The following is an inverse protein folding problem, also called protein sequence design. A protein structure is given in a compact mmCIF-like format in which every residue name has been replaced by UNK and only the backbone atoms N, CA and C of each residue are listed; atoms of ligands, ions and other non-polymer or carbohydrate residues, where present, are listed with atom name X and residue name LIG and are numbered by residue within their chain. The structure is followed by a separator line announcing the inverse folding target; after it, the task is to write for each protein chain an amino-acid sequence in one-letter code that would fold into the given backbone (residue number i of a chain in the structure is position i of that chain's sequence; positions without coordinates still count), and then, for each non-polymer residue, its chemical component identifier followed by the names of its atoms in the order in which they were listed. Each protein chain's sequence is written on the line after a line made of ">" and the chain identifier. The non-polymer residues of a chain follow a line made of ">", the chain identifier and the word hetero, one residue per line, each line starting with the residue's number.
data_IF_270283239728
#
_entry.id   IF_270283239728
#
_cell.length_a   1.000
_cell.length_b   1.000
_cell.length_c   1.000
_cell.angle_alpha   90.00
_cell.angle_beta   90.00
_cell.angle_gamma   90.00
#
_symmetry.space_group_name_H-M   'P 1'
#
loop_
_entity.id
_entity.type
_entity.pdbx_description
1 polymer ?
#
# COMPACT_ATOMS: atom_id res chain seq x y z
N UNK A 1 -8.31 -47.43 17.14
CA UNK A 1 -6.59 -47.86 17.52
C UNK A 1 -6.46 -49.26 16.51
N UNK A 2 -5.62 -48.94 15.30
CA UNK A 2 -5.14 -50.26 14.18
C UNK A 2 -3.95 -49.57 13.81
N UNK A 3 -2.91 -50.60 13.76
CA UNK A 3 -1.20 -50.18 13.19
C UNK A 3 -1.23 -50.91 11.90
N UNK A 4 -0.55 -49.90 11.05
CA UNK A 4 0.00 -50.39 9.73
C UNK A 4 -0.08 -51.53 9.18
N UNK A 5 0.83 -52.07 8.10
CA UNK A 5 2.28 -50.90 7.61
C UNK A 5 2.16 -51.20 5.60
N UNK A 6 3.29 -51.03 5.69
CA UNK A 6 3.98 -50.75 4.51
C UNK A 6 3.24 -49.55 3.14
N UNK A 7 4.62 -49.06 2.14
CA UNK A 7 5.74 -50.19 1.54
C UNK A 7 6.82 -48.81 1.19
N UNK A 8 7.98 -49.29 1.10
CA UNK A 8 9.21 -48.85 0.01
C UNK A 8 9.27 -49.35 -1.22
N UNK A 9 9.70 -48.21 -1.81
CA UNK A 9 10.52 -48.43 -3.19
C UNK A 9 12.12 -47.81 -2.89
N UNK A 10 13.24 -48.53 -3.63
CA UNK A 10 14.64 -48.22 -3.62
C UNK A 10 14.81 -49.01 -5.01
N UNK A 11 15.59 -48.22 -5.93
CA UNK A 11 16.51 -48.79 -6.77
C UNK A 11 17.96 -47.80 -6.94
N UNK A 12 19.16 -48.26 -7.67
CA UNK A 12 19.94 -48.10 -7.19
C UNK A 12 20.96 -48.01 -8.72
N UNK A 13 21.61 -47.17 -9.16
CA UNK A 13 22.74 -46.63 -10.08
C UNK A 13 23.66 -46.14 -9.54
N UNK A 14 25.02 -46.21 -9.16
CA UNK A 14 26.26 -46.02 -9.35
C UNK A 14 26.87 -45.69 -10.61
N UNK A 15 27.44 -44.18 -10.66
CA UNK A 15 28.64 -44.47 -11.29
C UNK A 15 29.75 -43.80 -10.33
N UNK A 16 31.24 -43.93 -10.85
CA UNK A 16 32.57 -42.86 -10.63
C UNK A 16 32.27 -41.89 -9.51
N UNK A 17 33.95 -42.30 -8.71
CA UNK A 17 34.03 -41.13 -8.10
C UNK A 17 35.34 -40.28 -8.85
N UNK A 18 35.30 -38.91 -8.32
CA UNK A 18 36.64 -37.78 -8.69
C UNK A 18 36.62 -36.88 -7.76
N UNK A 19 37.61 -36.46 -6.99
CA UNK A 19 38.39 -35.66 -5.41
C UNK A 19 39.00 -34.78 -6.08
N UNK A 20 38.17 -33.10 -5.75
CA UNK A 20 39.39 -32.10 -5.47
C UNK A 20 38.69 -31.65 -3.83
N UNK A 21 40.13 -31.48 -3.34
CA UNK A 21 40.03 -30.19 -1.79
C UNK A 21 40.39 -28.94 -2.17
N UNK A 22 39.79 -28.29 -1.66
CA UNK A 22 40.04 -27.14 -1.15
C UNK A 22 39.45 -26.58 0.36
N UNK A 23 40.51 -26.34 1.37
CA UNK A 23 39.93 -26.11 2.75
C UNK A 23 40.61 -24.55 2.92
N UNK A 24 39.29 -23.86 3.31
CA UNK A 24 39.36 -21.99 3.74
C UNK A 24 38.86 -22.45 4.61
N UNK A 25 39.40 -21.08 5.34
CA UNK A 25 39.38 -21.00 7.34
C UNK A 25 38.04 -20.24 8.03
N UNK A 26 37.73 -21.07 8.70
CA UNK A 26 36.93 -19.89 9.73
C UNK A 26 37.26 -19.03 10.46
N UNK A 27 36.93 -17.82 10.51
CA UNK A 27 37.69 -16.46 11.15
C UNK A 27 36.77 -16.07 12.55
N UNK A 28 36.54 -16.29 13.54
CA UNK A 28 35.38 -15.75 14.34
C UNK A 28 35.31 -14.22 14.29
N UNK A 29 33.58 -13.89 14.42
CA UNK A 29 33.64 -12.45 14.50
C UNK A 29 33.76 -11.81 15.66
N UNK A 30 34.04 -10.65 15.93
CA UNK A 30 34.32 -9.47 16.88
C UNK A 30 34.52 -7.99 16.13
N UNK A 31 34.12 -7.54 17.61
CA UNK A 31 34.24 -6.06 16.74
C UNK A 31 33.42 -5.55 15.85
N UNK A 32 31.93 -4.69 16.30
CA UNK A 32 32.08 -3.43 15.04
C UNK A 32 31.19 -2.42 15.87
N UNK A 33 31.50 -1.40 16.74
CA UNK A 33 31.32 -0.50 17.42
C UNK A 33 31.12 0.70 16.61
N UNK A 34 30.07 1.40 16.62
CA UNK A 34 29.83 2.97 15.82
C UNK A 34 30.04 3.23 14.47
N UNK A 35 28.85 3.42 13.57
CA UNK A 35 28.91 3.42 12.29
C UNK A 35 28.08 4.94 12.05
N UNK A 36 28.30 6.05 12.58
CA UNK A 36 26.93 7.35 12.29
C UNK A 36 26.80 7.40 11.04
N UNK A 37 25.58 7.21 9.99
CA UNK A 37 25.12 7.41 8.87
C UNK A 37 25.66 8.44 8.11
N UNK A 38 26.84 8.26 7.13
CA UNK A 38 26.97 9.69 6.32
C UNK A 38 26.22 8.85 4.50
N UNK A 39 25.42 10.02 4.29
CA UNK A 39 24.36 9.83 3.06
C UNK A 39 25.39 10.42 1.78
N UNK A 40 26.33 9.78 1.14
CA UNK A 40 26.71 9.96 -0.44
C UNK A 40 25.79 10.60 -1.29
N UNK A 41 26.31 11.54 -1.72
CA UNK A 41 25.36 11.76 -2.81
C UNK A 41 25.79 11.22 -4.22
N UNK A 42 25.41 9.96 -4.94
CA UNK A 42 25.37 9.44 -6.08
C UNK A 42 24.60 10.57 -7.12
N UNK A 43 25.15 11.03 -8.10
CA UNK A 43 24.80 11.96 -9.23
C UNK A 43 24.88 10.64 -10.28
N UNK A 44 24.12 10.63 -11.12
CA UNK A 44 24.52 9.99 -12.90
C UNK A 44 24.08 10.51 -13.80
N UNK A 45 24.51 11.42 -13.99
CA UNK A 45 24.57 12.23 -15.35
C UNK A 45 24.30 11.42 -16.39
N UNK A 46 23.74 11.70 -17.10
CA UNK A 46 23.28 10.26 -18.46
C UNK A 46 23.68 11.13 -19.69
N UNK A 47 24.95 10.65 -20.56
CA UNK A 47 25.57 11.02 -21.41
C UNK A 47 24.80 9.56 -22.48
N UNK A 48 24.63 9.94 -23.91
CA UNK A 48 24.38 8.78 -24.79
C UNK A 48 25.79 8.51 -25.18
N UNK A 49 25.65 7.16 -25.91
CA UNK A 49 26.32 6.48 -26.58
C UNK A 49 26.17 6.59 -27.81
N UNK A 50 27.27 6.93 -28.99
CA UNK A 50 26.92 6.93 -30.48
C UNK A 50 27.89 5.49 -30.89
N UNK A 51 27.63 5.05 -31.93
CA UNK A 51 27.49 3.54 -32.42
C UNK A 51 28.10 3.93 -33.79
N UNK A 52 29.18 3.16 -34.18
CA UNK A 52 30.65 3.60 -35.02
C UNK A 52 31.86 2.30 -35.24
N UNK A 53 31.02 1.06 -35.37
CA UNK A 53 32.40 0.24 -36.65
C UNK A 53 33.96 -0.19 -35.73
N UNK A 54 34.04 -1.10 -36.78
CA UNK A 54 33.91 -1.97 -37.79
C UNK A 54 33.97 -3.20 -37.99
N UNK A 55 33.38 -4.13 -39.17
CA UNK A 55 33.54 -5.46 -39.12
C UNK A 55 34.60 -6.18 -39.37
N UNK A 56 34.68 -7.21 -39.68
CA UNK A 56 35.32 -8.21 -40.75
C UNK A 56 34.34 -9.72 -40.36
N UNK A 57 33.95 -10.74 -41.16
CA UNK A 57 34.39 -11.25 -42.28
C UNK A 57 34.73 -13.11 -40.87
N UNK A 58 34.03 -14.51 -41.37
CA UNK A 58 33.96 -14.70 -42.49
C UNK A 58 32.82 -15.74 -42.85
N UNK A 59 32.86 -16.25 -44.04
CA UNK A 59 31.47 -17.38 -44.64
C UNK A 59 31.10 -18.85 -44.31
N UNK A 60 30.11 -19.56 -44.19
CA UNK A 60 29.85 -20.90 -44.71
C UNK A 60 28.36 -21.62 -43.96
N UNK A 61 28.05 -21.54 -45.77
CA UNK A 61 26.50 -22.51 -45.51
C UNK A 61 27.30 -24.13 -44.68
N UNK A 62 25.61 -24.83 -44.52
CA UNK A 62 24.07 -25.14 -45.22
C UNK A 62 23.92 -26.49 -44.22
N UNK A 63 22.59 -25.94 -44.02
CA UNK A 63 21.59 -27.32 -44.31
C UNK A 63 20.27 -26.82 -44.39
N UNK A 64 19.54 -27.98 -45.52
CA UNK A 64 18.65 -27.74 -46.32
C UNK A 64 16.98 -27.88 -46.00
N UNK A 65 16.06 -27.99 -46.56
CA UNK A 65 14.51 -27.56 -47.00
C UNK A 65 14.41 -29.29 -47.43
N UNK A 66 12.73 -29.56 -47.00
CA UNK A 66 11.74 -29.05 -47.10
C UNK A 66 11.18 -30.05 -45.94
N UNK A 67 9.54 -30.70 -46.37
CA UNK A 67 8.71 -30.38 -47.25
C UNK A 67 7.49 -31.05 -46.47
N UNK A 68 5.91 -30.79 -46.86
CA UNK A 68 5.16 -31.48 -47.08
C UNK A 68 4.47 -32.78 -46.40
N UNK A 69 3.25 -32.84 -46.23
CA UNK A 69 1.84 -33.04 -46.71
C UNK A 69 0.68 -32.55 -45.77
N UNK A 70 -0.41 -31.93 -45.76
CA UNK A 70 -1.63 -32.07 -45.43
C UNK A 70 -2.65 -32.74 -46.61
N UNK A 71 -3.35 -33.45 -46.03
CA UNK A 71 -4.86 -32.60 -46.29
C UNK A 71 -6.63 -32.91 -45.17
N UNK A 72 -7.29 -31.94 -45.36
CA UNK A 72 -8.68 -32.08 -44.89
C UNK A 72 -9.44 -33.19 -44.23
N UNK A 73 -10.72 -32.74 -43.66
CA UNK A 73 -11.28 -31.68 -43.89
C UNK A 73 -12.87 -31.31 -42.91
N UNK A 74 -13.67 -30.52 -42.59
CA UNK A 74 -14.34 -29.78 -42.16
C UNK A 74 -14.86 -29.74 -40.52
N UNK A 75 -15.20 -28.81 -39.78
CA UNK A 75 -16.21 -27.77 -40.27
C UNK A 75 -16.67 -27.29 -38.69
N UNK A 76 -17.43 -25.70 -38.62
CA UNK A 76 -18.21 -25.14 -39.94
C UNK A 76 -18.49 -23.44 -39.63
N UNK A 77 -19.00 -22.80 -40.08
CA UNK A 77 -18.81 -21.63 -39.83
C UNK A 77 -20.11 -20.93 -38.86
N UNK A 78 -20.28 -19.81 -38.29
CA UNK A 78 -20.58 -18.56 -38.41
C UNK A 78 -20.22 -17.13 -37.86
N UNK A 79 -19.63 -15.95 -37.96
CA UNK A 79 -19.93 -14.71 -37.77
C UNK A 79 -20.20 -13.75 -39.06
N UNK A 80 -20.35 -12.42 -39.06
CA UNK A 80 -20.93 -11.48 -37.71
C UNK A 80 -22.40 -10.96 -38.78
N UNK A 81 -23.10 -10.25 -37.69
CA UNK A 81 -23.91 -9.67 -38.24
C UNK A 81 -24.51 -8.28 -37.47
N UNK A 82 -23.34 -7.09 -38.07
CA UNK A 82 -24.36 -5.61 -37.62
C UNK A 82 -24.10 -5.18 -38.91
N UNK A 83 -24.63 -3.67 -39.70
CA UNK A 83 -24.99 -2.74 -38.81
C UNK A 83 -26.28 -2.29 -38.66
N UNK A 84 -26.74 -1.72 -38.30
CA UNK A 84 -27.66 -0.45 -38.42
C UNK A 84 -27.47 0.99 -37.84
N UNK A 85 -27.58 2.23 -38.02
CA UNK A 85 -27.65 3.02 -37.51
C UNK A 85 -29.39 4.58 -38.03
N UNK A 86 -29.45 5.69 -36.71
CA UNK A 86 -30.78 6.01 -36.80
C UNK A 86 -31.49 6.85 -37.64
N UNK A 87 -32.67 7.04 -37.06
CA UNK A 87 -33.40 8.11 -37.63
C UNK A 87 -33.01 9.26 -37.21
N UNK A 88 -33.34 10.50 -37.49
CA UNK A 88 -33.06 11.75 -37.21
C UNK A 88 -34.75 12.46 -37.03
N UNK A 89 -34.99 13.32 -36.38
CA UNK A 89 -35.72 14.61 -36.63
C UNK A 89 -36.99 14.79 -36.66
N UNK A 90 -38.03 15.35 -35.92
CA UNK A 90 -39.10 16.64 -36.87
C UNK A 90 -39.65 17.26 -34.92
N UNK A 91 -39.24 18.19 -35.35
CA UNK A 91 -39.76 19.43 -34.62
C UNK A 91 -40.82 19.76 -35.90
N UNK A 92 -42.19 20.39 -35.45
CA UNK A 92 -42.80 21.63 -35.49
C UNK A 92 -42.94 22.81 -34.88
N UNK A 93 -42.42 23.94 -34.68
CA UNK A 93 -42.59 25.52 -34.62
C UNK A 93 -44.06 25.81 -33.96
N UNK A 94 -43.95 26.88 -33.30
CA UNK A 94 -44.39 28.00 -33.42
C UNK A 94 -46.24 27.90 -32.51
N UNK A 95 -46.25 28.99 -31.92
CA UNK A 95 -47.05 29.18 -30.56
C UNK A 95 -47.49 30.39 -30.48
N UNK A 96 -47.04 31.45 -30.12
CA UNK A 96 -47.09 32.88 -29.43
C UNK A 96 -47.91 33.60 -29.26
N UNK A 97 -48.25 33.39 -27.64
CA UNK A 97 -48.80 34.61 -26.91
C UNK A 97 -48.62 34.25 -25.21
N UNK A 98 -48.35 35.36 -24.82
CA UNK A 98 -48.46 36.77 -24.55
C UNK A 98 -48.04 37.63 -23.07
N UNK A 99 -47.99 38.45 -23.23
CA UNK A 99 -47.70 39.42 -21.59
C UNK A 99 -46.65 39.21 -21.00
N UNK A 100 -45.12 39.60 -21.62
CA UNK A 100 -44.47 40.98 -21.28
C UNK A 100 -44.92 41.44 -19.60
N UNK A 101 -43.77 41.87 -19.24
CA UNK A 101 -43.96 42.83 -18.10
C UNK A 101 -42.46 43.35 -18.35
N UNK A 102 -42.36 44.55 -18.40
CA UNK A 102 -41.07 45.02 -18.21
C UNK A 102 -41.03 46.63 -17.60
N UNK A 103 -40.58 46.86 -16.89
CA UNK A 103 -39.93 48.42 -16.69
C UNK A 103 -38.76 49.06 -15.67
N UNK A 104 -37.91 49.55 -15.88
CA UNK A 104 -37.30 50.48 -14.26
C UNK A 104 -38.07 51.33 -13.30
N UNK A 105 -37.71 50.88 -12.13
CA UNK A 105 -37.58 51.92 -10.90
C UNK A 105 -37.05 52.45 -9.97
N UNK A 106 -35.97 52.89 -10.00
CA UNK A 106 -35.25 53.63 -8.87
C UNK A 106 -35.97 54.45 -7.70
N UNK A 107 -34.86 54.01 -6.08
CA UNK A 107 -35.28 54.62 -5.46
C UNK A 107 -36.33 54.36 -4.55
N UNK A 108 -36.42 54.40 -3.01
CA UNK A 108 -35.27 54.48 -1.91
C UNK A 108 -35.46 53.89 -0.96
N UNK A 109 -34.80 54.61 0.13
CA UNK A 109 -35.49 54.34 1.15
C UNK A 109 -34.45 55.79 2.23
N UNK A 110 -35.79 56.39 3.13
CA UNK A 110 -35.14 57.68 3.69
C UNK A 110 -34.91 57.02 5.28
N UNK A 111 -34.76 58.15 6.73
CA UNK A 111 -34.10 59.53 6.48
C UNK A 111 -33.32 59.63 7.33
N UNK A 112 -32.11 59.85 7.83
CA UNK A 112 -31.41 60.47 8.81
C UNK A 112 -31.99 61.08 9.74
N UNK A 113 -31.49 61.32 11.20
CA UNK A 113 -31.66 62.54 12.18
C UNK A 113 -30.68 63.05 12.55
N UNK A 114 -30.79 64.37 12.62
CA UNK A 114 -29.47 65.16 12.51
C UNK A 114 -29.18 65.60 14.27
N UNK A 115 -27.52 65.98 14.67
CA UNK A 115 -27.45 66.57 14.96
C UNK A 115 -25.92 67.30 14.74
N UNK A 116 -26.03 68.74 15.02
CA UNK A 116 -24.81 69.14 14.19
C UNK A 116 -23.94 69.52 15.36
N UNK A 117 -22.21 70.35 14.91
CA UNK A 117 -20.95 69.97 15.91
C UNK A 117 -21.19 71.14 16.69
N UNK A 118 -20.21 71.24 17.46
CA UNK A 118 -20.00 72.72 18.43
C UNK A 118 -18.50 73.07 17.85
N UNK A 119 -18.53 74.76 18.12
CA UNK A 119 -17.33 75.48 17.22
C UNK A 119 -15.79 74.91 17.64
N UNK A 120 -14.54 75.73 17.13
CA UNK A 120 -13.42 75.19 17.52
C UNK A 120 -13.25 75.57 19.00
N UNK A 121 -11.98 75.12 19.89
CA UNK A 121 -11.49 75.32 20.84
C UNK A 121 -9.98 75.65 20.61
N UNK A 122 -9.10 76.00 20.47
CA UNK A 122 -7.40 76.15 20.45
C UNK A 122 -6.91 75.38 21.44
N UNK A 123 -6.11 74.34 21.23
CA UNK A 123 -5.25 73.67 21.52
C UNK A 123 -3.58 73.57 20.81
N UNK A 124 -2.79 73.89 21.19
CA UNK A 124 -1.22 73.43 20.59
C UNK A 124 -1.28 72.03 19.61
N UNK A 125 -0.14 72.41 18.80
CA UNK A 125 0.02 71.06 18.10
C UNK A 125 0.98 69.62 19.42
N UNK A 126 0.51 69.67 20.40
CA UNK A 126 1.35 68.24 20.78
C UNK A 126 1.98 66.85 20.28
N UNK A 127 3.07 67.06 20.46
CA UNK A 127 3.48 66.08 19.08
C UNK A 127 3.44 64.43 19.51
N UNK A 128 3.00 63.93 18.79
CA UNK A 128 2.56 61.72 18.98
C UNK A 128 3.68 61.15 19.76
N UNK A 129 3.09 61.36 20.65
CA UNK A 129 5.10 60.43 21.33
C UNK A 129 4.92 59.11 21.20
N UNK A 130 6.26 59.08 20.65
CA UNK A 130 6.49 57.83 19.79
C UNK A 130 7.29 56.65 20.88
N UNK A 131 6.33 56.52 21.69
CA UNK A 131 7.09 55.93 22.97
C UNK A 131 6.46 54.30 23.25
N UNK A 132 5.06 54.12 22.65
CA UNK A 132 4.86 52.70 23.49
C UNK A 132 5.43 51.78 22.67
N UNK A 133 6.03 50.74 22.95
CA UNK A 133 6.56 49.75 22.92
C UNK A 133 5.92 48.66 22.04
N UNK A 134 6.83 48.05 20.56
CA UNK A 134 5.69 47.28 19.64
C UNK A 134 5.13 46.22 20.87
N UNK A 135 3.56 45.77 20.60
CA UNK A 135 3.42 44.85 21.28
C UNK A 135 3.99 43.07 20.86
N UNK A 136 4.69 42.78 21.93
CA UNK A 136 5.57 41.25 21.87
C UNK A 136 5.01 40.27 21.38
N UNK A 137 4.45 39.94 19.78
CA UNK A 137 3.43 38.72 19.69
C UNK A 137 4.23 37.13 19.64
N UNK A 138 3.46 36.96 20.96
CA UNK A 138 4.23 35.76 21.69
C UNK A 138 3.36 34.14 21.10
N UNK A 139 4.30 34.11 20.09
CA UNK A 139 4.00 32.77 19.19
C UNK A 139 3.90 31.32 20.40
N UNK A 140 2.59 30.56 19.50
CA UNK A 140 2.40 29.18 20.60
C UNK A 140 3.74 28.63 20.12
N UNK A 141 4.27 27.54 20.97
CA UNK A 141 4.87 26.74 21.44
C UNK A 141 5.37 25.89 19.95
N UNK A 142 6.56 25.47 19.79
CA UNK A 142 6.88 25.48 18.36
C UNK A 142 7.07 26.18 16.88
N UNK A 143 6.61 27.77 17.06
CA UNK A 143 6.86 28.64 16.25
C UNK A 143 7.52 29.53 16.46
N UNK A 144 8.17 30.29 15.26
CA UNK A 144 9.36 31.32 15.64
C UNK A 144 8.12 32.66 15.42
N UNK A 145 8.35 34.02 15.59
CA UNK A 145 8.10 35.63 15.64
C UNK A 145 9.47 35.60 14.31
N UNK A 146 8.57 36.05 13.37
CA UNK A 146 9.25 36.81 12.24
C UNK A 146 8.84 37.68 11.25
N UNK A 147 9.05 38.74 12.28
CA UNK A 147 8.60 40.17 11.97
C UNK A 147 6.74 40.59 11.84
N UNK A 148 6.68 40.06 12.84
CA UNK A 148 4.95 40.00 13.10
C UNK A 148 4.39 38.89 13.10
N UNK A 149 4.28 37.99 12.58
CA UNK A 149 3.88 36.88 11.65
C UNK A 149 4.64 35.49 12.49
N UNK A 150 3.55 34.46 13.21
CA UNK A 150 4.23 33.30 13.53
C UNK A 150 4.19 31.91 12.90
N UNK A 151 5.82 31.68 12.40
CA UNK A 151 5.83 30.65 11.23
C UNK A 151 6.56 29.57 12.31
N UNK A 152 6.10 28.42 11.72
CA UNK A 152 7.07 27.29 11.59
C UNK A 152 8.30 27.10 10.73
N UNK A 153 9.33 27.51 11.58
CA UNK A 153 10.08 27.63 11.00
C UNK A 153 10.65 25.85 10.51
N UNK A 154 10.14 24.88 10.81
CA UNK A 154 10.66 23.84 10.48
C UNK A 154 9.65 23.09 9.11
N UNK A 155 8.97 23.95 8.59
CA UNK A 155 7.99 23.51 7.45
C UNK A 155 7.56 24.68 6.58
N UNK A 156 8.11 25.98 7.09
CA UNK A 156 7.60 27.31 6.26
C UNK A 156 8.62 27.44 4.91
N UNK A 157 8.73 27.36 3.95
CA UNK A 157 9.58 27.97 3.06
C UNK A 157 9.90 29.09 2.76
N UNK A 158 9.51 30.36 3.80
CA UNK A 158 10.01 31.33 3.68
C UNK A 158 10.80 31.68 4.63
N UNK A 159 11.00 30.83 5.50
CA UNK A 159 11.37 30.62 6.94
C UNK A 159 12.18 29.84 7.78
N UNK A 160 12.67 29.08 6.35
CA UNK A 160 13.25 27.83 6.82
C UNK A 160 14.31 27.32 7.66
N UNK A 161 14.55 27.07 8.82
CA UNK A 161 15.47 27.07 10.15
C UNK A 161 15.74 28.25 10.49
N UNK A 162 14.45 29.08 10.39
CA UNK A 162 15.12 30.65 10.88
C UNK A 162 14.43 31.44 10.02
N UNK A 163 13.72 32.89 10.39
CA UNK A 163 13.51 34.21 9.87
C UNK A 163 13.37 34.09 9.01
N UNK A 164 13.01 34.30 7.61
CA UNK A 164 13.20 35.08 6.09
C UNK A 164 14.66 34.30 5.58
N UNK A 165 14.75 33.08 5.87
CA UNK A 165 15.65 31.87 5.35
C UNK A 165 14.17 31.01 4.36
N UNK A 166 14.34 32.09 3.10
CA UNK A 166 13.46 31.20 1.96
C UNK A 166 14.37 30.20 1.33
N UNK A 167 13.82 28.49 1.00
CA UNK A 167 13.80 28.00 0.23
C UNK A 167 13.83 28.00 -1.30
N UNK A 168 14.83 28.41 -1.47
CA UNK A 168 15.02 28.28 -3.25
C UNK A 168 14.54 27.50 -4.08
N UNK A 169 13.80 27.37 -5.20
CA UNK A 169 12.88 26.65 -6.05
C UNK A 169 14.19 25.87 -6.49
N UNK A 170 14.23 24.67 -6.81
CA UNK A 170 12.74 23.76 -6.46
C UNK A 170 13.40 22.99 -4.88
N UNK A 171 13.59 23.89 -4.16
CA UNK A 171 14.08 23.35 -2.30
C UNK A 171 12.15 23.78 -1.59
N UNK A 172 12.00 22.98 -1.26
CA UNK A 172 10.77 23.10 -0.10
C UNK A 172 11.47 22.94 1.62
N UNK A 173 10.76 23.44 2.69
CA UNK A 173 11.81 23.25 3.93
C UNK A 173 10.84 22.06 4.38
N UNK A 174 11.74 21.29 5.24
CA UNK A 174 11.52 19.46 5.75
C UNK A 174 12.13 19.64 6.84
N UNK A 175 11.67 19.86 8.14
CA UNK A 175 12.66 19.78 9.12
C UNK A 175 13.82 20.28 9.53
N UNK A 176 13.40 21.85 9.05
CA UNK A 176 14.15 23.21 9.40
C UNK A 176 14.96 23.23 8.26
N UNK A 177 15.68 22.34 6.91
CA UNK A 177 16.46 22.83 6.08
C UNK A 177 15.65 22.38 4.78
N UNK A 178 16.36 23.55 4.21
CA UNK A 178 15.80 23.23 2.43
C UNK A 178 16.30 21.93 1.87
N UNK A 179 15.30 21.16 1.19
CA UNK A 179 15.55 19.66 0.61
C UNK A 179 14.27 19.70 -0.50
N UNK A 180 15.45 19.10 -1.46
CA UNK A 180 14.84 18.32 -2.31
C UNK A 180 13.37 17.76 -2.19
N UNK A 181 12.18 17.85 -2.52
CA UNK A 181 10.93 17.28 -2.41
C UNK A 181 10.68 16.24 -3.53
N UNK A 182 9.98 15.04 -3.33
CA UNK A 182 9.86 13.91 -4.04
C UNK A 182 8.50 15.07 -5.37
N UNK A 183 8.86 14.44 -6.29
CA UNK A 183 8.35 15.07 -7.64
C UNK A 183 6.50 14.31 -7.61
N UNK A 184 6.62 13.51 -7.02
CA UNK A 184 5.36 12.56 -6.98
C UNK A 184 4.66 12.22 -5.32
N UNK A 185 4.91 12.98 -4.39
CA UNK A 185 4.98 12.95 -3.08
C UNK A 185 4.42 14.55 -2.44
N UNK A 186 6.00 15.40 -2.66
CA UNK A 186 5.83 16.18 -2.43
C UNK A 186 6.76 16.70 -1.29
N UNK A 187 6.27 16.91 -0.07
CA UNK A 187 6.65 17.40 1.35
C UNK A 187 5.52 16.07 2.45
N UNK A 188 4.76 16.47 1.76
CA UNK A 188 3.96 15.74 2.99
C UNK A 188 2.46 14.75 2.73
N UNK A 189 2.45 14.95 1.11
CA UNK A 189 1.39 13.91 0.50
C UNK A 189 0.63 14.71 -0.95
N UNK A 190 1.01 16.36 -0.01
CA UNK A 190 0.17 17.09 -1.34
C UNK A 190 0.56 17.23 -3.15
N UNK A 191 0.88 16.29 -3.19
CA UNK A 191 1.30 15.86 -4.93
C UNK A 191 0.69 14.33 -5.11
N UNK A 192 0.13 13.42 -4.32
CA UNK A 192 -0.53 12.43 -4.30
C UNK A 192 -1.68 12.43 -4.33
N UNK A 193 -2.30 11.91 -6.01
CA UNK A 193 -3.28 11.13 -5.90
C UNK A 193 -3.43 9.76 -6.29
N UNK A 194 -4.51 9.26 -6.00
CA UNK A 194 -4.89 8.25 -6.10
C UNK A 194 -4.54 7.36 -7.40
N UNK A 195 -4.49 8.55 -8.27
CA UNK A 195 -4.67 7.62 -9.68
C UNK A 195 -2.86 7.43 -10.37
N UNK A 196 -2.28 7.96 -9.13
CA UNK A 196 -0.61 7.50 -9.23
C UNK A 196 -0.01 6.59 -8.91
N UNK A 197 1.16 6.53 -9.34
CA UNK A 197 2.36 5.36 -9.45
C UNK A 197 2.23 4.41 -7.65
N UNK A 198 1.96 5.53 -6.78
CA UNK A 198 1.81 5.13 -5.47
C UNK A 198 0.29 4.53 -4.82
N UNK A 199 0.32 3.55 -3.92
CA UNK A 199 -0.53 2.79 -3.34
C UNK A 199 -0.95 4.35 -1.80
N UNK A 200 -2.40 3.57 -1.92
CA UNK A 200 -3.16 4.71 -1.43
C UNK A 200 -2.49 3.76 0.63
N UNK A 201 -1.97 4.13 1.30
CA UNK A 201 -1.40 3.65 2.22
C UNK A 201 -2.15 4.37 3.64
N UNK A 202 -3.20 5.14 3.37
CA UNK A 202 -4.04 6.14 4.28
C UNK A 202 -4.71 4.94 5.22
N UNK A 203 -5.14 3.82 4.67
CA UNK A 203 -5.61 2.99 5.05
C UNK A 203 -4.89 1.83 6.20
N UNK A 204 -3.95 1.48 6.39
CA UNK A 204 -2.80 1.31 6.95
C UNK A 204 -3.20 1.10 8.49
N UNK A 205 -2.87 -0.41 8.86
CA UNK A 205 -2.90 -0.13 10.58
C UNK A 205 -4.02 -1.01 11.01
N UNK A 206 -4.32 -1.17 12.44
CA UNK A 206 -5.70 -1.69 13.06
C UNK A 206 -7.06 -0.98 12.29
N UNK A 207 -7.96 -1.96 12.28
CA UNK A 207 -9.07 -1.57 11.80
C UNK A 207 -9.32 -0.83 10.38
N UNK A 208 -8.22 -0.65 9.33
CA UNK A 208 -7.66 0.29 8.80
C UNK A 208 -7.62 1.90 8.78
N UNK A 209 -6.85 1.63 9.97
CA UNK A 209 -7.03 3.05 10.20
C UNK A 209 -7.65 3.84 10.98
N UNK A 210 -8.93 3.09 11.12
CA UNK A 210 -10.39 3.79 11.47
C UNK A 210 -10.96 3.66 12.73
N UNK A 211 -10.02 2.75 13.52
CA UNK A 211 -10.26 3.23 14.77
C UNK A 211 -8.79 3.08 15.65
N UNK A 212 -8.54 3.28 17.04
CA UNK A 212 -7.80 3.02 17.68
C UNK A 212 -7.33 1.87 18.09
N UNK A 213 -6.28 1.30 18.77
CA UNK A 213 -5.83 0.08 19.19
C UNK A 213 -6.62 -0.07 20.44
N UNK A 214 -6.96 -1.68 20.31
CA UNK A 214 -8.41 -1.72 21.32
C UNK A 214 -7.67 -2.42 22.69
N UNK A 215 -7.62 -1.47 23.94
CA UNK A 215 -7.08 -1.54 25.67
C UNK A 215 -8.12 -3.07 26.11
N UNK A 216 -8.10 -4.19 25.61
CA UNK A 216 -8.59 -5.14 26.25
C UNK A 216 -8.14 -5.47 27.28
N UNK A 217 -9.05 -6.03 28.57
CA UNK A 217 -8.57 -6.50 29.47
C UNK A 217 -8.19 -7.88 29.56
N UNK A 218 -7.08 -8.51 30.20
CA UNK A 218 -6.29 -9.91 29.92
C UNK A 218 -7.51 -10.93 30.08
N UNK A 219 -7.59 -11.85 29.56
CA UNK A 219 -7.93 -12.93 29.63
C UNK A 219 -6.87 -14.25 30.21
N UNK A 220 -6.13 -14.06 29.70
CA UNK A 220 -4.36 -14.55 30.48
C UNK A 220 -2.99 -13.72 30.64
N UNK A 221 -2.24 -14.01 31.96
CA UNK A 221 -1.21 -13.77 31.62
C UNK A 221 -0.17 -14.40 31.62
N UNK A 222 0.61 -14.08 31.09
CA UNK A 222 1.56 -15.14 30.45
C UNK A 222 2.30 -16.21 31.67
N UNK A 223 2.91 -14.97 32.85
CA UNK A 223 3.41 -15.10 33.65
C UNK A 223 2.34 -16.59 34.71
N UNK A 224 1.04 -16.85 34.38
CA UNK A 224 -0.01 -17.78 34.86
C UNK A 224 0.86 -18.92 34.22
N UNK A 225 1.75 -18.77 33.35
CA UNK A 225 2.16 -20.46 32.68
C UNK A 225 3.12 -20.32 32.41
N UNK A 226 4.08 -19.87 33.55
CA UNK A 226 5.45 -19.89 33.97
C UNK A 226 6.63 -19.10 32.91
N UNK A 227 6.48 -18.33 32.11
CA UNK A 227 7.18 -17.36 31.87
C UNK A 227 7.98 -16.68 32.64
N UNK A 228 9.62 -16.02 32.52
CA UNK A 228 9.79 -15.65 32.92
C UNK A 228 11.07 -14.43 32.56
N UNK A 229 10.54 -12.87 32.35
CA UNK A 229 11.40 -12.33 31.95
C UNK A 229 13.23 -12.33 32.08
N UNK A 230 13.85 -12.04 31.01
CA UNK A 230 15.00 -12.28 31.07
C UNK A 230 16.05 -13.07 31.64
N UNK A 231 15.69 -14.38 32.16
CA UNK A 231 15.87 -15.33 32.74
C UNK A 231 16.79 -16.24 31.82
N UNK A 232 17.06 -16.23 30.56
CA UNK A 232 17.45 -16.44 29.57
C UNK A 232 17.40 -18.20 28.69
N UNK A 233 16.30 -18.32 29.30
CA UNK A 233 15.60 -19.67 29.03
C UNK A 233 14.48 -19.62 27.94
N UNK A 234 13.86 -20.88 27.29
CA UNK A 234 13.13 -20.61 26.57
C UNK A 234 11.83 -21.08 27.25
N UNK A 235 11.04 -19.55 26.75
CA UNK A 235 9.55 -19.80 27.31
C UNK A 235 8.15 -19.85 26.45
N UNK A 236 8.49 -20.79 25.77
CA UNK A 236 7.52 -20.87 23.85
C UNK A 236 6.58 -21.89 25.04
N UNK A 237 7.00 -22.83 25.37
CA UNK A 237 5.89 -23.52 26.31
C UNK A 237 4.90 -22.98 26.85
N UNK A 238 5.10 -21.72 27.90
CA UNK A 238 4.05 -20.83 28.84
C UNK A 238 3.35 -20.06 27.32
N UNK A 239 4.23 -20.07 26.43
CA UNK A 239 3.06 -19.24 24.98
C UNK A 239 2.49 -20.09 24.50
N UNK A 240 2.60 -21.56 24.54
CA UNK A 240 1.36 -22.36 24.03
C UNK A 240 0.93 -23.29 24.97
N UNK A 241 0.77 -23.18 26.46
CA UNK A 241 -0.14 -23.50 27.30
C UNK A 241 -0.97 -22.17 27.07
N UNK A 242 -0.85 -20.55 27.39
CA UNK A 242 -1.62 -20.19 27.57
C UNK A 242 -2.49 -19.89 26.40
N UNK A 243 -1.96 -20.34 25.10
CA UNK A 243 -3.18 -20.08 23.89
C UNK A 243 -3.77 -21.40 23.77
N UNK A 244 -3.39 -22.31 24.28
CA UNK A 244 -4.58 -23.43 24.75
C UNK A 244 -5.11 -22.93 25.94
N UNK A 245 -5.07 -22.17 26.54
CA UNK A 245 -6.05 -21.98 27.86
C UNK A 245 -6.93 -21.22 27.16
N UNK A 246 -6.78 -20.36 25.89
CA UNK A 246 -8.19 -19.67 25.13
C UNK A 246 -9.25 -20.41 24.81
N UNK A 247 -9.15 -21.96 24.81
CA UNK A 247 -9.74 -23.24 24.33
C UNK A 247 -10.74 -22.86 22.93
N UNK A 248 -9.86 -22.25 22.39
CA UNK A 248 -10.16 -22.55 20.70
C UNK A 248 -10.90 -21.08 20.51
N UNK A 249 -11.30 -19.92 21.30
CA UNK A 249 -12.72 -18.80 21.37
C UNK A 249 -11.88 -17.52 21.23
N UNK A 250 -10.32 -17.28 21.18
CA UNK A 250 -9.50 -16.12 21.15
C UNK A 250 -9.27 -15.37 22.63
N UNK A 251 -9.09 -14.57 22.49
CA UNK A 251 -9.31 -13.83 23.67
C UNK A 251 -7.30 -13.35 23.95
N UNK A 252 -7.72 -12.24 25.15
CA UNK A 252 -6.26 -11.44 25.12
C UNK A 252 -4.99 -12.35 25.92
N UNK A 253 -3.82 -12.66 25.89
CA UNK A 253 -2.71 -12.78 26.35
C UNK A 253 -1.88 -11.62 26.96
N UNK A 254 -1.35 -10.86 28.51
CA UNK A 254 -0.55 -10.49 28.35
C UNK A 254 0.50 -10.70 28.66
N UNK A 255 1.88 -10.03 28.45
CA UNK A 255 3.17 -10.18 28.39
C UNK A 255 3.69 -9.00 29.36
N UNK A 256 4.17 -9.18 30.08
CA UNK A 256 4.61 -7.76 30.81
C UNK A 256 5.65 -7.35 30.28
N UNK A 257 6.47 -6.17 30.86
CA UNK A 257 7.95 -5.78 30.56
C UNK A 257 8.82 -6.81 30.81
N UNK A 258 9.98 -6.67 29.89
CA UNK A 258 11.19 -7.60 29.70
C UNK A 258 11.24 -8.40 28.90
N UNK A 259 12.22 -9.28 28.14
CA UNK A 259 12.47 -10.19 27.28
C UNK A 259 11.74 -11.66 27.23
N UNK A 260 11.13 -12.51 26.22
CA UNK A 260 10.94 -13.67 26.58
C UNK A 260 11.75 -14.17 25.48
N UNK A 261 12.20 -15.75 25.64
CA UNK A 261 12.88 -16.05 24.69
C UNK A 261 12.17 -17.13 23.65
N UNK A 262 11.76 -17.08 22.49
CA UNK A 262 10.57 -17.91 21.74
C UNK A 262 11.70 -18.85 21.00
N UNK A 263 12.14 -20.60 21.19
CA UNK A 263 12.51 -21.17 20.33
C UNK A 263 12.01 -22.24 19.43
N UNK A 264 10.79 -21.82 19.53
CA UNK A 264 9.88 -22.47 18.53
C UNK A 264 8.66 -21.43 17.70
N UNK A 265 7.54 -21.67 16.46
CA UNK A 265 6.85 -21.17 15.94
C UNK A 265 5.02 -21.22 17.08
N UNK A 266 5.09 -19.94 17.52
CA UNK A 266 4.05 -19.75 18.15
C UNK A 266 2.53 -19.61 17.15
N UNK A 267 1.84 -20.41 17.02
CA UNK A 267 0.66 -20.20 15.85
C UNK A 267 -0.82 -19.25 16.89
N UNK A 268 -1.07 -18.36 16.67
CA UNK A 268 -2.19 -17.41 17.20
C UNK A 268 -3.41 -18.19 16.17
N UNK A 269 -4.33 -18.69 17.15
CA UNK A 269 -5.41 -18.65 16.67
C UNK A 269 -6.88 -17.79 16.17
N UNK A 270 -7.64 -17.45 15.60
CA UNK A 270 -8.68 -16.45 15.58
C UNK A 270 -8.81 -15.91 16.73
N UNK A 271 -9.01 -14.30 16.72
CA UNK A 271 -9.16 -14.07 17.93
C UNK A 271 -8.53 -13.51 19.26
N UNK A 272 -7.11 -13.96 18.54
CA UNK A 272 -6.43 -14.10 19.68
C UNK A 272 -5.41 -12.48 19.75
N UNK A 273 -5.36 -12.15 20.89
CA UNK A 273 -4.25 -10.62 20.83
C UNK A 273 -3.46 -10.72 21.77
N UNK A 274 -2.03 -10.83 21.68
CA UNK A 274 -1.55 -11.00 22.43
C UNK A 274 -0.49 -9.28 22.77
N UNK A 275 -0.84 -9.16 23.78
CA UNK A 275 -0.25 -7.59 24.68
C UNK A 275 0.17 -7.54 25.38
N UNK A 276 1.57 -6.82 24.30
CA UNK A 276 2.89 -6.35 25.54
C UNK A 276 2.40 -5.10 26.22
N UNK A 277 3.47 -4.71 26.54
CA UNK A 277 3.78 -3.26 27.25
C UNK A 277 4.41 -2.03 26.43
N UNK A 278 4.61 -2.34 25.19
CA UNK A 278 5.48 -1.14 24.01
C UNK A 278 6.73 -1.81 23.98
N UNK A 279 6.84 -1.45 22.47
CA UNK A 279 7.84 -1.98 21.29
C UNK A 279 9.80 -2.28 22.42
N UNK A 280 9.73 -1.01 23.32
CA UNK A 280 10.77 -1.18 24.03
C UNK A 280 11.19 -1.19 25.33
N UNK A 281 9.45 -2.00 25.94
CA UNK A 281 9.51 -2.44 27.12
C UNK A 281 8.98 -4.45 26.89
N UNK A 282 8.26 -4.81 26.06
CA UNK A 282 8.15 -6.13 25.72
C UNK A 282 8.93 -6.96 25.03
N UNK A 283 9.74 -7.68 24.84
CA UNK A 283 10.92 -7.96 23.94
C UNK A 283 10.07 -9.49 23.64
N UNK A 284 10.08 -10.40 22.20
CA UNK A 284 10.19 -11.44 22.09
C UNK A 284 11.13 -11.74 21.22
N UNK A 285 12.32 -12.23 22.10
CA UNK A 285 13.77 -12.92 21.08
C UNK A 285 13.47 -14.09 20.55
N UNK A 286 13.91 -13.94 19.61
CA UNK A 286 14.36 -15.02 18.81
C UNK A 286 15.27 -15.21 18.00
N UNK A 287 16.56 -16.29 19.30
CA UNK A 287 18.00 -16.23 19.13
C UNK A 287 18.14 -17.51 17.84
N UNK A 288 17.30 -18.40 17.27
CA UNK A 288 17.32 -19.18 15.84
C UNK A 288 16.55 -18.94 14.73
N UNK A 289 17.05 -19.13 13.83
CA UNK A 289 16.24 -18.75 12.54
C UNK A 289 15.47 -20.13 12.57
N UNK A 290 13.94 -19.90 11.17
CA UNK A 290 13.23 -21.39 11.16
C UNK A 290 14.08 -22.46 10.54
N UNK A 291 15.07 -22.05 9.65
CA UNK A 291 15.77 -22.62 9.30
C UNK A 291 16.55 -24.16 10.95
N UNK A 292 17.47 -23.16 11.82
CA UNK A 292 18.02 -23.44 12.72
C UNK A 292 17.24 -24.58 13.27
N UNK A 293 15.79 -24.26 13.52
CA UNK A 293 14.70 -25.12 14.46
C UNK A 293 13.66 -26.07 13.43
N UNK A 294 13.84 -25.75 12.61
CA UNK A 294 12.81 -26.92 11.74
C UNK A 294 13.78 -27.91 10.42
N UNK A 295 15.45 -27.14 9.83
CA UNK A 295 15.44 -27.24 8.28
C UNK A 295 14.92 -26.34 7.38
N UNK A 296 15.76 -25.80 6.28
CA UNK A 296 15.65 -25.69 4.84
C UNK A 296 15.00 -27.13 4.00
N UNK A 297 13.99 -26.75 3.46
CA UNK A 297 13.63 -27.99 2.27
C UNK A 297 13.64 -27.52 1.01
N UNK A 298 13.86 -25.65 0.75
CA UNK A 298 13.88 -25.18 -0.32
C UNK A 298 12.61 -25.10 -0.95
N UNK A 299 12.81 -24.41 -1.77
CA UNK A 299 11.44 -23.70 -3.24
C UNK A 299 12.01 -24.49 -4.13
N UNK A 300 13.28 -24.80 -4.69
CA UNK A 300 13.70 -24.87 -5.69
C UNK A 300 15.34 -25.47 -5.59
N UNK A 301 16.03 -25.82 -6.72
CA UNK A 301 17.28 -26.42 -6.36
C UNK A 301 18.65 -25.56 -6.35
N UNK A 302 18.11 -24.25 -6.11
CA UNK A 302 19.18 -23.21 -6.12
C UNK A 302 18.99 -23.21 -4.67
N UNK A 303 18.90 -23.88 -3.17
CA UNK A 303 18.71 -23.30 -2.13
C UNK A 303 17.90 -22.06 -1.24
N UNK A 304 17.35 -21.53 -2.18
CA UNK A 304 16.57 -20.46 -1.19
C UNK A 304 15.80 -21.00 -0.47
N UNK A 305 15.14 -20.50 0.65
CA UNK A 305 14.97 -20.77 1.77
C UNK A 305 13.25 -20.86 1.59
N UNK A 306 12.45 -21.66 2.01
CA UNK A 306 10.87 -21.44 2.10
C UNK A 306 10.44 -20.44 2.92
N UNK A 307 10.95 -20.30 3.83
CA UNK A 307 10.50 -19.39 5.09
C UNK A 307 11.14 -17.87 4.30
N UNK A 308 11.94 -17.84 3.20
CA UNK A 308 11.67 -16.21 2.26
C UNK A 308 10.25 -16.19 1.84
N UNK A 309 9.75 -16.70 1.74
CA UNK A 309 8.12 -16.55 1.18
C UNK A 309 6.73 -16.81 2.24
N UNK A 310 7.24 -18.15 3.13
CA UNK A 310 6.03 -18.03 3.94
C UNK A 310 6.78 -19.11 5.45
N UNK A 311 5.83 -18.19 6.52
CA UNK A 311 5.73 -18.65 7.65
C UNK A 311 6.63 -17.70 8.85
N UNK A 312 6.71 -17.66 10.12
CA UNK A 312 7.47 -16.98 10.77
C UNK A 312 7.45 -17.50 12.45
N UNK A 313 8.00 -17.14 13.30
CA UNK A 313 8.09 -17.69 14.47
C UNK A 313 6.62 -17.15 15.34
N UNK A 314 6.15 -15.90 14.96
CA UNK A 314 4.95 -15.95 15.08
C UNK A 314 3.43 -15.80 14.08
N UNK A 315 3.11 -16.65 14.10
CA UNK A 315 2.00 -16.92 12.52
C UNK A 315 0.58 -16.50 13.53
N UNK A 316 -0.13 -15.59 12.39
CA UNK A 316 -1.61 -15.55 12.15
C UNK A 316 -1.91 -15.98 10.89
N UNK A 317 -2.86 -16.83 10.79
CA UNK A 317 -3.07 -16.89 9.42
C UNK A 317 -4.54 -17.09 9.36
N UNK A 318 -5.17 -16.23 8.39
CA UNK A 318 -6.75 -16.19 7.98
C UNK A 318 -7.11 -17.40 7.30
N UNK A 319 -8.10 -16.94 6.31
CA UNK A 319 -8.24 -17.58 4.57
C UNK A 319 -9.07 -17.01 4.01
N UNK A 320 -9.34 -16.84 3.01
CA UNK A 320 -9.92 -15.77 1.98
C UNK A 320 -9.82 -16.79 0.77
N UNK A 321 -10.50 -18.38 0.67
CA UNK A 321 -10.58 -19.21 -0.43
C UNK A 321 -10.79 -18.80 -1.68
N UNK A 322 -10.34 -18.60 -3.36
CA UNK A 322 -11.18 -18.42 -4.20
C UNK A 322 -11.50 -19.52 -4.63
N UNK A 323 -12.85 -19.47 -5.11
CA UNK A 323 -13.69 -20.85 -4.94
C UNK A 323 -14.96 -20.58 -5.87
N UNK A 324 -15.44 -21.63 -6.82
CA UNK A 324 -16.77 -21.25 -7.27
C UNK A 324 -18.17 -20.75 -6.39
N UNK A 325 -18.07 -21.81 -5.37
CA UNK A 325 -18.74 -21.33 -3.67
C UNK A 325 -18.59 -20.32 -3.07
N UNK A 326 -18.55 -19.36 -3.48
CA UNK A 326 -18.11 -17.73 -3.00
C UNK A 326 -17.85 -16.73 -4.02
N UNK A 327 -17.97 -17.12 -5.35
CA UNK A 327 -17.76 -16.22 -6.42
C UNK A 327 -19.04 -15.25 -5.85
N UNK A 328 -19.00 -13.88 -5.63
CA UNK A 328 -20.02 -12.98 -6.35
C UNK A 328 -20.39 -12.62 -7.70
N UNK A 329 -19.49 -12.13 -8.54
CA UNK A 329 -20.10 -11.75 -9.52
C UNK A 329 -18.39 -11.30 -10.39
N UNK A 330 -18.83 -11.11 -12.05
CA UNK A 330 -17.57 -11.13 -12.96
C UNK A 330 -17.66 -9.45 -12.60
N UNK A 331 -16.44 -8.63 -13.18
CA UNK A 331 -16.41 -7.31 -13.46
C UNK A 331 -16.88 -6.96 -14.85
N UNK A 332 -17.41 -6.09 -15.21
CA UNK A 332 -18.09 -5.83 -16.93
C UNK A 332 -17.75 -4.77 -17.54
N UNK A 333 -16.91 -3.58 -16.72
CA UNK A 333 -15.98 -2.87 -17.40
C UNK A 333 -14.81 -2.57 -17.14
N UNK A 334 -13.86 -1.99 -17.93
CA UNK A 334 -12.97 -1.09 -17.54
C UNK A 334 -13.03 0.00 -16.77
N UNK A 335 -12.33 0.10 -15.55
CA UNK A 335 -11.82 1.19 -14.90
C UNK A 335 -10.58 1.06 -15.05
N UNK A 336 -10.36 2.88 -14.34
CA UNK A 336 -8.83 3.53 -14.32
C UNK A 336 -8.58 3.10 -12.51
N UNK A 337 -7.45 3.26 -12.53
CA UNK A 337 -6.42 3.42 -11.26
C UNK A 337 -7.00 4.74 -10.91
N UNK A 338 -7.22 5.06 -9.14
CA UNK A 338 -8.29 5.95 -8.27
C UNK A 338 -9.69 5.79 -8.18
N UNK A 339 -9.92 4.99 -9.11
CA UNK A 339 -11.55 4.90 -9.27
C UNK A 339 -11.96 4.30 -8.29
N UNK A 340 -13.40 4.40 -7.55
CA UNK A 340 -13.85 4.02 -6.51
C UNK A 340 -15.45 3.18 -7.29
N UNK A 341 -15.58 3.22 -8.02
CA UNK A 341 -16.54 1.93 -8.41
C UNK A 341 -16.36 1.01 -9.64
N UNK A 342 -17.36 -0.12 -9.45
CA UNK A 342 -17.13 -1.15 -10.97
C UNK A 342 -18.49 -1.58 -11.42
N UNK A 343 -18.79 -1.85 -12.34
CA UNK A 343 -19.98 -2.53 -12.98
C UNK A 343 -19.31 -3.75 -13.02
N UNK A 344 -20.24 -4.60 -12.44
CA UNK A 344 -20.54 -5.82 -12.36
C UNK A 344 -21.46 -6.89 -13.36
N UNK A 345 -21.47 -8.19 -13.98
CA UNK A 345 -22.76 -9.09 -14.29
C UNK A 345 -23.71 -9.00 -13.76
N UNK A 346 -23.61 -9.28 -12.09
CA UNK A 346 -24.45 -9.54 -11.28
C UNK A 346 -24.40 -9.10 -9.88
N UNK A 347 -24.97 -7.98 -9.48
CA UNK A 347 -24.96 -7.53 -7.62
C UNK A 347 -26.01 -7.85 -6.90
N UNK A 348 -26.54 -9.00 -6.98
CA UNK A 348 -27.84 -9.38 -6.32
C UNK A 348 -26.72 -9.96 -4.82
N UNK A 349 -25.67 -10.48 -5.18
CA UNK A 349 -24.73 -10.82 -4.29
C UNK A 349 -24.43 -9.81 -2.94
N UNK A 350 -24.13 -9.04 -3.57
CA UNK A 350 -23.60 -7.61 -2.87
C UNK A 350 -24.03 -6.98 -1.39
N UNK A 351 -23.44 -6.65 0.04
CA UNK A 351 -24.24 -5.85 0.67
C UNK A 351 -23.22 -4.74 1.06
N UNK A 352 -24.34 -4.08 1.30
CA UNK A 352 -22.80 -2.43 2.16
C UNK A 352 -22.37 -3.00 3.28
N UNK A 353 -21.76 -2.34 3.01
CA UNK A 353 -19.79 -2.37 4.31
C UNK A 353 -19.91 -4.09 4.20
N UNK A 354 -20.26 -4.90 3.76
CA UNK A 354 -19.18 -6.01 3.27
C UNK A 354 -17.87 -5.89 3.30
N UNK A 355 -17.09 -6.76 3.38
CA UNK A 355 -16.15 -7.24 2.67
C UNK A 355 -15.64 -7.82 1.12
N UNK A 356 -15.12 -8.13 0.51
CA UNK A 356 -15.27 -8.39 -0.93
C UNK A 356 -13.77 -8.40 -1.44
N UNK A 357 -13.26 -9.24 -2.24
CA UNK A 357 -11.82 -10.10 -2.62
C UNK A 357 -12.30 -9.69 -4.23
N UNK A 358 -11.19 -8.90 -4.54
CA UNK A 358 -11.03 -8.61 -6.09
C UNK A 358 -10.15 -9.39 -6.51
N UNK A 359 -10.25 -9.47 -7.30
CA UNK A 359 -8.95 -10.96 -8.15
C UNK A 359 -8.93 -10.58 -9.37
N UNK A 360 -7.64 -10.17 -9.88
CA UNK A 360 -7.33 -10.39 -11.36
C UNK A 360 -6.16 -11.15 -11.92
N UNK A 361 -6.50 -11.82 -12.83
CA UNK A 361 -5.21 -12.58 -13.23
C UNK A 361 -5.63 -12.48 -14.88
N UNK A 362 -4.06 -12.64 -15.81
CA UNK A 362 -3.88 -12.23 -16.63
C UNK A 362 -2.65 -13.21 -17.14
N UNK A 363 -2.63 -13.97 -18.47
CA UNK A 363 -2.31 -15.29 -19.13
C UNK A 363 -1.05 -14.68 -20.15
N UNK A 364 -1.31 -13.30 -20.45
CA UNK A 364 -0.66 -12.57 -21.37
C UNK A 364 0.21 -11.66 -20.97
N UNK A 365 1.09 -11.59 -19.31
CA UNK A 365 1.56 -10.52 -18.63
C UNK A 365 1.48 -8.94 -18.88
N UNK A 366 0.32 -8.78 -19.63
CA UNK A 366 0.49 -7.62 -19.56
C UNK A 366 -0.22 -6.46 -17.96
N UNK A 367 -0.85 -7.59 -17.08
CA UNK A 367 -1.25 -7.09 -16.06
C UNK A 367 -0.07 -7.39 -14.78
N UNK A 368 1.19 -7.81 -15.47
CA UNK A 368 2.75 -7.84 -14.98
C UNK A 368 3.48 -6.13 -14.86
N UNK A 369 3.20 -6.07 -16.53
CA UNK A 369 3.51 -4.38 -16.75
C UNK A 369 3.04 -3.42 -15.73
N UNK A 370 1.52 -3.44 -15.42
CA UNK A 370 1.13 -2.43 -15.16
C UNK A 370 1.06 -2.69 -13.34
N UNK A 371 1.35 -3.76 -12.85
CA UNK A 371 2.00 -3.69 -11.51
C UNK A 371 3.72 -2.76 -11.22
N UNK A 372 4.06 -3.02 -12.64
CA UNK A 372 5.61 -2.57 -12.68
C UNK A 372 5.09 -0.86 -13.40
N UNK A 373 3.83 -0.76 -12.95
CA UNK A 373 3.77 0.84 -13.33
C UNK A 373 4.00 1.71 -14.99
N UNK A 374 3.82 0.08 -16.26
CA UNK A 374 4.11 0.08 -17.14
C UNK A 374 5.63 1.13 -17.76
N UNK A 375 7.21 0.96 -16.82
CA UNK A 375 7.84 1.82 -16.58
C UNK A 375 9.15 0.33 -17.23
N UNK A 376 8.66 -1.11 -16.55
CA UNK A 376 9.54 -1.74 -17.87
C UNK A 376 8.50 -3.26 -17.95
N UNK A 377 9.12 -4.22 -18.55
CA UNK A 377 8.66 -5.34 -18.86
C UNK A 377 8.52 -6.68 -17.58
N UNK A 378 7.40 -6.85 -17.24
CA UNK A 378 7.56 -8.13 -16.10
C UNK A 378 7.78 -8.69 -16.58
N UNK A 379 8.72 -10.05 -15.43
CA UNK A 379 8.80 -11.07 -15.97
C UNK A 379 8.01 -12.15 -15.59
N UNK A 380 8.43 -13.33 -16.39
CA UNK A 380 7.51 -14.34 -16.60
C UNK A 380 7.26 -15.08 -15.83
N UNK A 381 7.42 -15.38 -14.65
CA UNK A 381 7.32 -16.37 -13.83
C UNK A 381 5.98 -16.24 -12.55
N UNK A 382 5.49 -14.91 -12.89
CA UNK A 382 3.86 -15.05 -12.23
C UNK A 382 2.86 -14.68 -13.19
N UNK A 383 3.13 -15.22 -14.64
CA UNK A 383 2.59 -15.46 -15.61
C UNK A 383 1.22 -16.08 -15.15
N UNK A 384 -0.32 -16.00 -15.14
CA UNK A 384 -1.21 -16.86 -14.95
C UNK A 384 -1.49 -16.73 -13.48
N UNK A 385 -0.60 -15.95 -12.58
CA UNK A 385 -0.90 -15.54 -11.05
C UNK A 385 -2.57 -14.98 -10.52
N UNK A 386 -2.90 -14.72 -9.67
CA UNK A 386 -3.53 -13.84 -9.08
C UNK A 386 -3.39 -12.37 -8.16
N UNK A 387 -3.32 -11.31 -8.68
CA UNK A 387 -3.20 -10.05 -7.99
C UNK A 387 -4.21 -10.32 -7.41
N UNK A 388 -4.72 -9.77 -5.88
CA UNK A 388 -5.32 -9.51 -5.27
C UNK A 388 -6.27 -8.89 -4.16
N UNK A 389 -6.82 -7.86 -4.19
CA UNK A 389 -7.29 -6.83 -3.54
C UNK A 389 -8.63 -6.96 -2.70
N UNK A 390 -8.05 -6.58 -1.26
CA UNK A 390 -9.40 -6.79 -0.68
C UNK A 390 -10.39 -5.25 -0.37
N UNK A 391 -11.45 -5.38 -0.44
CA UNK A 391 -12.16 -3.82 -0.46
C UNK A 391 -13.86 -3.97 0.43
N UNK A 392 -14.12 -3.01 0.76
CA UNK A 392 -15.20 -2.60 1.73
C UNK A 392 -16.58 -2.45 1.22
N UNK A 393 -17.37 -2.22 0.41
CA UNK A 393 -18.66 -2.01 0.03
C UNK A 393 -19.87 -1.09 0.96
N UNK A 394 -19.24 0.38 -0.01
CA UNK A 394 -20.24 1.44 0.21
C UNK A 394 -21.95 1.66 0.03
N UNK A 395 -22.06 1.84 -1.16
CA UNK A 395 -23.22 1.29 -1.82
C UNK A 395 -23.58 0.57 -3.71
N UNK A 396 -24.32 0.28 -3.77
CA UNK A 396 -24.59 -0.26 -4.66
C UNK A 396 -25.63 0.33 -5.46
N UNK A 397 -25.75 -0.05 -6.83
CA UNK A 397 -27.14 1.30 -7.71
C UNK A 397 -26.67 0.29 -9.19
N UNK A 398 -28.14 -0.70 -8.83
CA UNK A 398 -28.19 -1.43 -9.96
C UNK A 398 -26.50 -2.43 -9.71
N UNK A 399 -26.54 -2.82 -11.40
CA UNK A 399 -24.63 -2.77 -10.98
C UNK A 399 -23.59 -2.41 -10.94
N UNK A 400 -23.74 -1.34 -10.77
CA UNK A 400 -22.28 -0.78 -10.28
C UNK A 400 -22.12 -0.82 -8.61
N UNK A 401 -20.81 -1.24 -8.21
CA UNK A 401 -20.53 -1.24 -7.21
C UNK A 401 -19.93 -0.51 -6.73
N UNK A 402 -19.85 0.58 -5.35
CA UNK A 402 -18.91 1.37 -5.15
C UNK A 402 -18.26 1.46 -4.05
N UNK A 403 -17.07 1.45 -3.34
CA UNK A 403 -16.05 0.77 -2.36
C UNK A 403 -15.55 1.98 -1.64
N UNK A 404 -15.06 1.88 -0.55
CA UNK A 404 -14.35 2.70 0.36
C UNK A 404 -13.04 2.77 -0.34
N UNK A 405 -12.38 2.59 -0.74
CA UNK A 405 -11.05 3.05 -1.07
C UNK A 405 -10.83 2.88 -2.75
N UNK A 406 -9.76 3.35 -3.19
CA UNK A 406 -9.82 3.59 -4.71
C UNK A 406 -9.02 2.47 -5.10
N UNK A 407 -9.34 2.25 -6.41
CA UNK A 407 -8.59 0.67 -6.89
C UNK A 407 -7.08 1.46 -7.31
N UNK A 408 -5.65 0.47 -6.72
CA UNK A 408 -5.04 0.93 -6.90
C UNK A 408 -4.25 0.59 -7.87
N UNK A 409 -4.89 0.00 -9.14
CA UNK A 409 -4.45 -0.56 -10.26
C UNK A 409 -5.31 -0.19 -11.55
N UNK A 410 -5.44 0.05 -12.57
CA UNK A 410 -5.89 -0.04 -13.87
C UNK A 410 -7.25 -1.74 -13.38
N UNK A 411 -8.20 -1.87 -13.68
CA UNK A 411 -8.96 -3.04 -14.02
C UNK A 411 -9.37 -2.85 -15.44
N UNK A 412 -9.22 -4.13 -16.00
CA UNK A 412 -9.36 -4.47 -17.50
C UNK A 412 -10.06 -5.77 -17.67
N UNK A 413 -10.77 -6.03 -18.21
CA UNK A 413 -11.98 -6.76 -18.48
C UNK A 413 -11.22 -8.26 -19.29
N UNK A 414 -10.05 -7.80 -19.87
CA UNK A 414 -9.02 -8.87 -20.28
C UNK A 414 -8.30 -9.55 -19.39
N UNK A 415 -8.24 -9.07 -17.96
CA UNK A 415 -7.33 -9.62 -16.85
C UNK A 415 -8.57 -10.71 -16.09
N UNK A 416 -9.48 -10.67 -16.41
CA UNK A 416 -10.71 -11.69 -16.04
C UNK A 416 -10.99 -11.17 -14.65
N UNK A 417 -10.97 -9.86 -14.38
CA UNK A 417 -11.63 -9.30 -12.52
C UNK A 417 -12.98 -10.11 -12.22
N UNK A 418 -12.63 -10.27 -11.33
CA UNK A 418 -13.55 -11.18 -10.43
C UNK A 418 -13.95 -11.29 -8.83
N UNK A 419 -15.00 -11.13 -8.59
CA UNK A 419 -15.29 -10.51 -7.04
C UNK A 419 -15.57 -11.97 -6.17
N UNK A 420 -15.19 -12.42 -5.25
CA UNK A 420 -15.62 -12.95 -4.09
C UNK A 420 -15.67 -12.73 -2.54
N UNK A 421 -16.05 -13.25 -2.06
CA UNK A 421 -16.87 -13.16 -0.85
C UNK A 421 -15.52 -13.41 0.09
N UNK A 422 -15.41 -12.31 0.76
CA UNK A 422 -13.90 -12.20 2.28
C UNK A 422 -14.14 -12.45 3.02
N UNK A 423 -13.29 -13.68 3.47
CA UNK A 423 -13.77 -14.20 4.92
C UNK A 423 -11.93 -13.78 5.73
N UNK A 424 -12.73 -12.96 6.61
CA UNK A 424 -11.26 -12.43 7.67
C UNK A 424 -11.54 -12.93 9.55
#
# INVERSE_FOLDING_TARGET
>A
MKILPYGFGISVALYALSLLHCAGQIVPAEQYHDASVQQDTITQDIIPQDTTQPQEKDESTQRPETSNNEPNASETNDEPLTPDTPPQDTTPSDGSSGEEWSTERSFEPTQEANNEPPTPDTQEPSTPDTTLPPERITCPKARTECGGVCVDTNTDDQHCGGCNKACNAPLSCVQGGCKRTSKLWGKAGEHFTPADRFFDWSYAGYAYGEAPLPTKKPDKKITDFGAVANDNKDDTSAFEKAIQALGGKGGTIRVPAGTFILQKRLRLPSHTVLQGKGSNKTILSVPKSLTDVYGNKGLSGGGTSSYAFSGGFIEVRGSSPVRSSNLLAKVVSNAKQGSKQLKVDDASKFKAKQWVLLIQTDTKGSLIDALHSQLMKGGTDNVGDRWSFPNRVVSIQGNNITFERPLPLDIKTTWKPTFYTFSG
#
